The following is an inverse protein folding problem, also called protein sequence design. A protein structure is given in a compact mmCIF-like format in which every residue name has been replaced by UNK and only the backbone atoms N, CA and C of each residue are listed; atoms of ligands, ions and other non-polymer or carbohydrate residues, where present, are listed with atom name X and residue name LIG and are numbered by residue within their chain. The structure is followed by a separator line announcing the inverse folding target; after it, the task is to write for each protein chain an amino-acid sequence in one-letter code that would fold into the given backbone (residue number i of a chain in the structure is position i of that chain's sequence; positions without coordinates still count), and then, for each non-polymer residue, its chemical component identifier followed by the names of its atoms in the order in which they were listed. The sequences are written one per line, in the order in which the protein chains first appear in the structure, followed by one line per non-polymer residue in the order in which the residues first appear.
data_IF_744100294224
#
_entry.id   IF_744100294224
#
_cell.length_a   1.000
_cell.length_b   1.000
_cell.length_c   1.000
_cell.angle_alpha   90.00
_cell.angle_beta   90.00
_cell.angle_gamma   90.00
#
_symmetry.space_group_name_H-M   'P 1'
#
loop_
_entity.id
_entity.type
_entity.pdbx_description
1 polymer ?
#
# COMPACT_ATOMS: atom_id res chain seq x y z
N UNK A 1 43.54 -19.65 5.66
CA UNK A 1 42.50 -19.97 6.99
C UNK A 1 41.29 -19.06 6.82
N UNK A 2 40.10 -19.65 6.02
CA UNK A 2 38.99 -19.09 5.84
C UNK A 2 38.04 -19.43 7.63
N UNK A 3 37.63 -18.77 7.93
CA UNK A 3 36.68 -18.51 9.31
C UNK A 3 35.23 -19.72 8.99
N UNK A 4 35.53 -20.72 9.36
CA UNK A 4 34.35 -21.54 9.26
C UNK A 4 32.55 -20.55 9.63
N UNK A 5 32.56 -19.84 10.31
CA UNK A 5 31.20 -19.32 10.64
C UNK A 5 30.71 -18.04 10.06
N UNK A 6 30.31 -18.72 8.87
CA UNK A 6 29.11 -17.75 7.94
C UNK A 6 27.66 -17.56 9.35
N UNK A 7 27.18 -16.43 8.51
CA UNK A 7 25.98 -16.10 9.11
C UNK A 7 24.70 -16.89 9.57
N UNK A 8 24.16 -17.29 10.61
CA UNK A 8 23.57 -18.49 10.63
C UNK A 8 21.98 -18.20 9.43
N UNK A 9 21.80 -19.47 9.04
CA UNK A 9 20.87 -19.57 7.40
C UNK A 9 19.84 -18.94 8.29
N UNK A 10 19.40 -17.93 7.68
CA UNK A 10 17.90 -17.34 7.97
C UNK A 10 16.64 -18.18 8.15
N UNK A 11 15.70 -17.94 9.09
CA UNK A 11 15.26 -19.05 9.56
C UNK A 11 13.70 -19.21 8.16
N UNK A 12 13.95 -20.46 7.55
CA UNK A 12 12.56 -20.53 6.72
C UNK A 12 11.64 -19.68 6.95
N UNK A 13 10.82 -18.70 6.29
CA UNK A 13 9.62 -18.19 6.42
C UNK A 13 8.56 -19.47 6.31
N UNK A 14 8.09 -19.13 7.30
CA UNK A 14 6.76 -20.43 7.86
C UNK A 14 5.75 -20.58 6.62
N UNK A 15 5.85 -21.63 6.16
CA UNK A 15 5.23 -21.93 4.52
C UNK A 15 3.59 -21.37 4.77
N UNK A 16 3.86 -20.40 3.95
CA UNK A 16 2.37 -19.60 3.86
C UNK A 16 0.68 -20.32 3.75
N UNK A 17 -0.25 -20.35 4.43
CA UNK A 17 -0.89 -20.54 4.93
C UNK A 17 -2.00 -20.69 3.62
N UNK A 18 -2.69 -21.99 2.87
CA UNK A 18 -2.74 -21.96 1.27
C UNK A 18 -4.51 -21.36 1.27
N UNK A 19 -5.05 -21.11 2.37
CA UNK A 19 -6.29 -20.18 2.00
C UNK A 19 -6.17 -18.85 2.69
N UNK A 20 -4.96 -18.85 3.10
CA UNK A 20 -4.87 -17.21 3.77
C UNK A 20 -5.08 -16.27 2.41
N UNK A 21 -5.82 -15.40 2.58
CA UNK A 21 -5.64 -14.25 1.52
C UNK A 21 -5.74 -12.78 2.13
N UNK A 22 -3.89 -12.87 1.71
CA UNK A 22 -4.07 -11.16 2.24
C UNK A 22 -4.26 -9.64 1.72
N UNK A 23 -5.10 -10.08 1.08
CA UNK A 23 -5.32 -8.51 0.24
C UNK A 23 -4.70 -7.84 -0.20
N UNK A 24 -4.99 -6.62 0.31
CA UNK A 24 -4.04 -5.40 0.39
C UNK A 24 -2.93 -5.35 1.13
N UNK A 25 -2.01 -6.17 0.96
CA UNK A 25 -1.11 -6.45 2.59
C UNK A 25 0.28 -4.91 2.32
N UNK A 26 0.89 -5.10 3.42
CA UNK A 26 1.69 -4.13 3.67
C UNK A 26 2.34 -4.33 2.30
N UNK A 27 3.48 -2.71 1.95
CA UNK A 27 3.72 -2.94 0.98
C UNK A 27 3.65 -3.56 -0.40
N UNK A 28 2.52 -3.89 -0.85
CA UNK A 28 1.54 -4.46 -2.21
C UNK A 28 1.47 -3.27 -2.77
N UNK A 29 1.31 -1.97 -2.58
CA UNK A 29 0.78 -1.09 -3.21
C UNK A 29 2.37 -0.55 -3.92
N UNK A 30 3.38 -1.06 -3.87
CA UNK A 30 4.86 -0.76 -4.40
C UNK A 30 4.62 -1.30 -5.50
N UNK A 31 4.32 -2.60 -6.34
CA UNK A 31 4.32 -2.74 -7.80
C UNK A 31 3.75 -1.88 -8.70
N UNK A 32 2.29 -0.95 -7.99
CA UNK A 32 1.40 0.01 -8.79
C UNK A 32 2.44 0.93 -9.13
N UNK A 33 3.49 1.55 -8.33
CA UNK A 33 4.52 2.63 -8.43
C UNK A 33 5.63 2.10 -9.00
N UNK A 34 6.19 0.98 -8.86
CA UNK A 34 7.78 0.65 -9.28
C UNK A 34 7.94 -0.41 -10.08
N UNK A 35 7.38 -0.35 -11.57
CA UNK A 35 6.84 -1.15 -12.95
C UNK A 35 7.74 -2.28 -12.70
N UNK A 36 9.20 -2.16 -12.30
CA UNK A 36 10.38 -2.73 -12.64
C UNK A 36 10.79 -3.53 -11.08
N UNK A 37 10.20 -3.83 -9.98
CA UNK A 37 9.71 -4.20 -9.16
C UNK A 37 10.21 -5.86 -9.70
N UNK A 38 10.54 -6.76 -8.70
CA UNK A 38 10.24 -8.21 -9.18
C UNK A 38 10.13 -8.86 -7.77
N UNK A 39 9.36 -10.38 -8.29
CA UNK A 39 8.99 -11.36 -7.42
C UNK A 39 10.43 -11.92 -6.69
N UNK A 40 10.49 -13.09 -6.13
CA UNK A 40 11.61 -13.90 -5.76
C UNK A 40 12.47 -14.67 -7.04
N UNK A 41 11.50 -14.69 -7.96
CA UNK A 41 12.01 -15.28 -9.78
C UNK A 41 12.55 -14.41 -10.66
N UNK A 42 13.11 -13.07 -10.08
CA UNK A 42 13.34 -12.19 -10.91
C UNK A 42 12.01 -11.83 -12.06
N UNK A 43 10.99 -11.81 -11.84
CA UNK A 43 9.74 -11.45 -12.78
C UNK A 43 9.16 -10.13 -12.63
N UNK A 44 9.04 -9.22 -13.77
CA UNK A 44 8.62 -8.05 -13.01
C UNK A 44 7.14 -8.28 -12.28
N UNK A 45 6.78 -7.62 -11.05
CA UNK A 45 5.13 -7.87 -11.19
C UNK A 45 4.24 -7.01 -11.65
N UNK A 46 4.53 -6.23 -12.39
CA UNK A 46 3.87 -5.00 -13.22
C UNK A 46 3.58 -6.32 -14.54
N UNK A 47 4.14 -7.57 -15.24
CA UNK A 47 4.09 -8.44 -16.21
C UNK A 47 2.84 -8.99 -15.86
N UNK A 48 2.20 -9.62 -14.34
CA UNK A 48 1.34 -10.47 -13.49
C UNK A 48 0.37 -9.70 -13.19
N UNK A 49 -0.09 -8.27 -13.52
CA UNK A 49 -0.74 -7.48 -13.18
C UNK A 49 -2.32 -7.70 -14.85
N UNK A 50 -3.33 -8.01 -14.00
CA UNK A 50 -4.38 -8.05 -14.78
C UNK A 50 -4.73 -6.48 -15.45
N UNK A 51 -5.71 -6.41 -16.56
CA UNK A 51 -6.09 -5.27 -16.79
C UNK A 51 -6.42 -3.96 -16.24
N UNK A 52 -7.10 -4.46 -15.26
CA UNK A 52 -7.60 -3.56 -14.20
C UNK A 52 -6.79 -2.86 -13.18
N UNK A 53 -5.79 -3.94 -12.67
CA UNK A 53 -4.95 -3.34 -11.80
C UNK A 53 -3.82 -2.27 -12.96
N UNK A 54 -3.52 -2.84 -13.82
CA UNK A 54 -2.48 -1.75 -14.62
C UNK A 54 -3.18 -0.83 -14.93
N UNK A 55 -4.32 -0.21 -15.05
CA UNK A 55 -5.24 0.81 -15.17
C UNK A 55 -5.15 1.45 -13.94
N UNK A 56 -5.44 1.33 -12.56
CA UNK A 56 -5.18 2.01 -11.42
C UNK A 56 -3.61 2.13 -11.15
N UNK A 57 -2.70 1.60 -11.84
CA UNK A 57 -1.53 1.48 -11.57
C UNK A 57 -0.95 2.89 -12.93
N UNK A 58 -2.22 3.14 -13.68
CA UNK A 58 -1.50 4.38 -14.18
C UNK A 58 -1.88 5.41 -13.72
N UNK A 59 -3.04 5.26 -13.27
CA UNK A 59 -4.16 6.22 -12.18
C UNK A 59 -3.18 6.59 -10.80
N UNK A 60 -2.39 5.67 -10.39
CA UNK A 60 -1.84 5.93 -9.21
C UNK A 60 -0.65 6.67 -9.15
N UNK A 61 0.19 6.42 -10.14
CA UNK A 61 1.02 7.32 -10.48
C UNK A 61 0.74 8.47 -11.10
N UNK A 62 -0.65 8.66 -11.97
CA UNK A 62 -0.44 10.40 -12.45
C UNK A 62 -0.88 10.76 -11.01
N UNK A 63 -1.59 10.41 -10.45
CA UNK A 63 -1.78 11.11 -8.88
C UNK A 63 -0.50 11.63 -8.34
N UNK A 64 0.12 10.01 -8.26
CA UNK A 64 1.60 11.06 -7.20
C UNK A 64 2.45 12.04 -8.35
N UNK A 65 1.93 11.58 -10.04
CA UNK A 65 3.03 13.29 -10.44
C UNK A 65 2.05 14.41 -10.58
N UNK A 66 0.84 14.29 -10.28
CA UNK A 66 -0.09 15.34 -9.74
C UNK A 66 0.14 16.62 -8.51
N UNK A 67 0.71 15.78 -7.74
CA UNK A 67 1.62 16.37 -6.06
C UNK A 67 2.78 17.37 -6.11
N UNK A 68 3.10 16.78 -7.29
CA UNK A 68 4.77 17.80 -7.58
C UNK A 68 4.09 19.08 -7.27
N UNK A 69 5.32 19.87 -6.81
CA UNK A 69 4.89 21.19 -6.74
C UNK A 69 4.92 22.26 -8.03
N UNK A 70 5.40 21.74 -8.99
CA UNK A 70 4.76 21.68 -10.56
C UNK A 70 3.70 21.97 -11.23
N UNK A 71 2.80 21.06 -10.53
CA UNK A 71 1.07 20.43 -10.76
C UNK A 71 0.07 20.79 -9.98
N UNK A 72 0.58 21.43 -9.07
CA UNK A 72 -0.26 21.62 -7.18
C UNK A 72 -1.44 22.40 -8.60
N UNK A 73 -2.70 21.82 -7.79
CA UNK A 73 -3.88 22.14 -8.55
C UNK A 73 -4.47 21.83 -9.81
N UNK A 74 -3.63 20.72 -10.15
CA UNK A 74 -4.32 19.37 -11.74
C UNK A 74 -5.19 18.55 -10.65
N UNK A 75 -4.92 18.40 -9.82
CA UNK A 75 -5.72 17.04 -8.65
C UNK A 75 -6.94 17.64 -8.29
N UNK A 76 -8.08 16.82 -8.97
CA UNK A 76 -8.89 16.43 -8.26
C UNK A 76 -9.74 16.31 -6.81
N UNK A 77 -8.47 15.56 -6.12
CA UNK A 77 -8.70 15.28 -4.56
C UNK A 77 -8.27 16.19 -3.94
N UNK A 78 -9.53 16.24 -3.08
CA UNK A 78 -9.58 17.45 -2.16
C UNK A 78 -8.60 17.20 -0.96
N UNK A 79 -7.77 18.09 -0.42
CA UNK A 79 -7.04 18.12 0.82
C UNK A 79 -8.08 17.63 2.26
N UNK A 80 -7.15 16.41 3.45
CA UNK A 80 -8.24 15.71 4.01
C UNK A 80 -9.01 16.91 4.92
N UNK A 81 -8.30 17.93 5.25
CA UNK A 81 -9.09 18.83 6.15
C UNK A 81 -9.92 19.57 5.64
N UNK A 82 -10.09 19.60 4.63
CA UNK A 82 -11.29 19.95 3.78
C UNK A 82 -12.51 18.73 3.28
N UNK A 83 -12.62 17.40 3.73
CA UNK A 83 -13.28 16.93 3.24
C UNK A 83 -13.28 15.37 4.13
N UNK A 84 -14.01 15.02 4.57
CA UNK A 84 -14.23 13.54 5.32
C UNK A 84 -14.32 12.49 4.60
N UNK A 85 -13.28 12.87 3.59
CA UNK A 85 -12.97 11.49 2.88
C UNK A 85 -12.08 11.49 2.09
N UNK A 86 -11.50 9.92 1.92
CA UNK A 86 -9.90 9.88 1.34
C UNK A 86 -10.67 9.44 -0.04
N UNK A 87 -9.55 9.37 -0.66
CA UNK A 87 -9.54 8.70 -2.35
C UNK A 87 -8.81 7.16 -1.73
N UNK A 88 -9.54 5.72 -2.03
CA UNK A 88 -9.89 4.85 -2.03
C UNK A 88 -9.21 4.45 -3.67
N UNK A 89 -8.40 4.50 -3.53
CA UNK A 89 -7.74 3.50 -5.04
C UNK A 89 -7.86 1.97 -5.11
N UNK A 90 -8.42 1.23 -6.14
CA UNK A 90 -9.10 0.13 -5.71
C UNK A 90 -8.93 -0.51 -7.37
N UNK A 91 -8.40 -1.56 -7.88
CA UNK A 91 -8.59 -2.15 -9.31
C UNK A 91 -10.24 -1.76 -9.84
N UNK A 92 -10.07 -0.64 -10.85
CA UNK A 92 -11.24 -0.60 -11.55
C UNK A 92 -12.23 0.25 -11.25
N UNK A 93 -12.26 0.51 -9.93
CA UNK A 93 -13.22 1.13 -8.72
C UNK A 93 -12.95 2.28 -7.81
N UNK A 94 -11.68 2.68 -8.41
CA UNK A 94 -11.11 4.09 -7.48
C UNK A 94 -12.63 5.10 -7.07
N UNK A 95 -12.50 5.41 -5.71
CA UNK A 95 -13.32 6.41 -5.53
C UNK A 95 -13.33 7.17 -4.26
N UNK A 96 -13.97 8.49 -3.83
CA UNK A 96 -13.99 9.12 -2.72
C UNK A 96 -14.61 7.69 -1.74
N UNK A 97 -14.15 7.80 -0.51
CA UNK A 97 -14.36 6.99 0.43
C UNK A 97 -14.23 7.46 2.20
N UNK A 98 -15.26 7.70 2.72
CA UNK A 98 -15.29 8.23 4.01
C UNK A 98 -14.56 7.84 5.04
N UNK A 99 -13.51 8.93 5.64
CA UNK A 99 -12.84 8.94 6.72
C UNK A 99 -13.43 7.92 7.59
N UNK A 100 -14.00 8.02 8.20
CA UNK A 100 -15.20 6.76 8.87
C UNK A 100 -15.11 5.70 8.94
N UNK A 101 -15.02 5.04 7.34
CA UNK A 101 -15.01 3.59 7.21
C UNK A 101 -13.78 3.19 7.07
N UNK A 102 -12.35 3.62 7.09
CA UNK A 102 -11.20 3.38 7.57
C UNK A 102 -11.21 3.42 9.07
N UNK A 103 -11.62 4.88 9.77
CA UNK A 103 -11.54 4.27 11.11
C UNK A 103 -11.96 3.27 11.82
N UNK A 104 -13.16 2.92 11.28
CA UNK A 104 -13.77 1.43 12.16
C UNK A 104 -13.09 0.21 11.63
N UNK A 105 -12.74 0.31 10.67
CA UNK A 105 -11.83 -0.85 9.82
C UNK A 105 -10.79 -1.40 10.41
N UNK A 106 -10.22 -0.26 10.90
CA UNK A 106 -8.73 -0.24 11.86
C UNK A 106 -9.03 -0.11 13.28
N UNK A 107 -10.13 -0.04 13.60
CA UNK A 107 -10.36 0.30 15.36
C UNK A 107 -9.70 1.45 15.30
N UNK A 108 -9.73 2.93 15.33
CA UNK A 108 -9.32 3.34 15.81
C UNK A 108 -9.26 3.98 17.20
N UNK A 109 -10.71 4.60 17.47
CA UNK A 109 -11.28 4.52 18.29
C UNK A 109 -10.26 3.95 19.64
N UNK A 110 -9.98 2.37 19.54
CA UNK A 110 -9.45 1.84 20.89
C UNK A 110 -7.84 2.25 20.99
N UNK A 111 -7.23 2.15 19.90
CA UNK A 111 -5.94 2.98 20.11
C UNK A 111 -5.72 4.06 20.44
N UNK A 112 -6.36 4.98 19.65
CA UNK A 112 -7.04 6.46 20.22
C UNK A 112 -6.54 6.63 21.97
N UNK A 113 -7.90 5.90 22.63
CA UNK A 113 -7.61 5.44 23.85
C UNK A 113 -6.49 4.99 24.21
N UNK A 114 -6.09 4.07 23.75
CA UNK A 114 -4.60 3.31 24.63
C UNK A 114 -3.60 4.41 24.45
N UNK A 115 -3.27 5.35 23.27
CA UNK A 115 -2.64 6.19 23.41
C UNK A 115 -2.32 7.49 24.08
N UNK A 116 -3.55 7.86 24.40
CA UNK A 116 -3.94 9.34 25.39
C UNK A 116 -3.61 8.62 26.89
N UNK A 117 -3.84 7.47 27.27
CA UNK A 117 -3.75 7.01 28.47
C UNK A 117 -2.37 6.51 28.70
N UNK A 118 -1.23 6.60 27.64
CA UNK A 118 -0.01 5.97 27.45
C UNK A 118 1.39 7.33 27.92
N UNK A 119 0.53 7.99 27.24
CA UNK A 119 1.29 9.55 26.79
C UNK A 119 0.47 10.63 27.54
N UNK A 120 0.90 11.20 28.92
CA UNK A 120 0.37 12.06 29.03
C UNK A 120 0.34 13.73 28.14
#
# INVERSE_FOLDING_TARGET
MTSPDGPPPRPRAAARPADYDYGAAHAYELPYLFPRLTDADGIPYARQMTSAQRKSAHTIRAAWGDFLPARTGRTSWRPLNNSDSCLALRPGASRAEPVSTYHRAHHCDLWDRLWDRILP
#
